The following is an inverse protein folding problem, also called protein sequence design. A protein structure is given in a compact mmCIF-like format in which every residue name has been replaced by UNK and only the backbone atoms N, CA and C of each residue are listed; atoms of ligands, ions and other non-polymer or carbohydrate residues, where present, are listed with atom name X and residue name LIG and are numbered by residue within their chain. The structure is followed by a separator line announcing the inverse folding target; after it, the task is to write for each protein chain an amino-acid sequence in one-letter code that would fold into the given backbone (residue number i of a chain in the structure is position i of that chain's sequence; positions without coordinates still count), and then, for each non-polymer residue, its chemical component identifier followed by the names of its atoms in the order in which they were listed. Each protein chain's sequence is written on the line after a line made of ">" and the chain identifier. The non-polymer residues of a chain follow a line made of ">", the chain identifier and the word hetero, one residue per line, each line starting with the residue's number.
data_IF_118442547333
#
_entry.id   IF_118442547333
#
_cell.length_a   1.000
_cell.length_b   1.000
_cell.length_c   1.000
_cell.angle_alpha   90.00
_cell.angle_beta   90.00
_cell.angle_gamma   90.00
#
_symmetry.space_group_name_H-M   'P 1'
#
loop_
_entity.id
_entity.type
_entity.pdbx_description
1 polymer ?
#
# COMPACT_ATOMS: atom_id res chain seq x y z
N UNK A 1 -15.21 29.25 -74.38
CA UNK A 1 -14.62 30.23 -74.52
C UNK A 1 -13.59 30.02 -73.15
N UNK A 2 -12.50 29.53 -73.44
CA UNK A 2 -11.02 28.54 -72.96
C UNK A 2 -10.71 29.77 -72.23
N UNK A 3 -10.42 29.63 -70.73
CA UNK A 3 -9.40 30.15 -69.98
C UNK A 3 -8.23 28.60 -69.68
N UNK A 4 -7.01 29.30 -70.21
CA UNK A 4 -5.71 28.51 -69.67
C UNK A 4 -5.65 28.89 -68.21
N UNK A 5 -5.76 28.28 -67.15
CA UNK A 5 -4.40 28.29 -66.04
C UNK A 5 -2.91 27.53 -66.48
N UNK A 6 -1.70 28.62 -66.03
CA UNK A 6 -0.40 28.67 -65.64
C UNK A 6 -0.56 28.29 -64.55
N UNK A 7 0.54 26.84 -64.47
CA UNK A 7 0.92 26.23 -63.13
C UNK A 7 2.03 26.99 -62.87
N UNK A 8 2.26 27.49 -61.78
CA UNK A 8 3.68 28.38 -61.14
C UNK A 8 3.49 27.41 -60.29
N UNK A 9 4.85 26.52 -60.27
CA UNK A 9 5.29 25.62 -59.19
C UNK A 9 6.36 26.47 -58.52
N UNK A 10 5.84 26.41 -57.09
CA UNK A 10 6.78 27.47 -56.20
C UNK A 10 7.26 26.34 -55.73
N UNK A 11 8.24 26.24 -55.59
CA UNK A 11 9.99 25.13 -54.81
C UNK A 11 9.33 25.90 -53.60
N UNK A 12 9.33 25.44 -52.16
CA UNK A 12 9.50 25.85 -51.19
C UNK A 12 10.19 24.43 -50.61
N UNK A 13 11.79 24.78 -50.20
CA UNK A 13 13.14 23.99 -49.82
C UNK A 13 12.46 24.53 -48.00
N UNK A 14 12.35 23.49 -47.54
CA UNK A 14 12.52 24.04 -45.88
C UNK A 14 13.57 23.81 -45.70
N UNK A 15 14.34 24.83 -45.01
CA UNK A 15 15.29 24.83 -44.08
C UNK A 15 15.23 23.94 -43.00
N UNK A 16 15.75 22.83 -42.75
CA UNK A 16 15.83 22.36 -41.33
C UNK A 16 17.24 22.91 -40.77
N UNK A 17 17.00 23.67 -40.37
CA UNK A 17 17.98 24.19 -39.34
C UNK A 17 17.72 23.55 -37.75
N UNK A 18 18.79 22.80 -37.85
CA UNK A 18 18.85 21.92 -36.50
C UNK A 18 18.63 23.24 -35.37
N UNK A 19 17.88 22.39 -34.50
CA UNK A 19 17.89 22.51 -32.82
C UNK A 19 19.20 22.22 -32.53
N UNK A 20 20.14 23.46 -31.66
CA UNK A 20 21.04 22.75 -30.92
C UNK A 20 20.76 21.98 -30.12
N UNK A 21 21.29 20.97 -30.17
CA UNK A 21 21.30 19.82 -28.48
C UNK A 21 21.89 20.72 -27.41
N UNK A 22 20.45 20.45 -27.00
CA UNK A 22 20.63 21.45 -25.25
C UNK A 22 21.24 20.10 -24.44
N UNK A 23 22.11 20.25 -24.03
CA UNK A 23 22.66 19.81 -22.72
C UNK A 23 21.80 19.46 -21.81
N UNK A 24 21.67 18.26 -21.52
CA UNK A 24 20.76 17.58 -20.74
C UNK A 24 21.18 18.10 -19.35
N UNK A 25 20.40 18.98 -18.73
CA UNK A 25 20.08 19.32 -17.48
C UNK A 25 20.36 18.40 -16.58
N UNK A 26 21.15 18.18 -15.46
CA UNK A 26 21.02 16.95 -14.79
C UNK A 26 19.88 16.54 -13.80
N UNK A 27 19.38 15.30 -14.42
CA UNK A 27 17.94 15.07 -13.42
C UNK A 27 18.30 15.35 -11.97
N UNK A 28 16.94 16.16 -11.54
CA UNK A 28 17.01 16.44 -10.38
C UNK A 28 17.60 15.26 -9.23
N UNK A 29 18.19 15.41 -8.40
CA UNK A 29 18.45 14.19 -7.24
C UNK A 29 17.30 13.48 -6.68
N UNK A 30 16.95 12.47 -7.20
CA UNK A 30 15.72 11.46 -6.27
C UNK A 30 15.64 11.83 -4.89
N UNK A 31 14.64 12.27 -4.60
CA UNK A 31 13.57 12.59 -3.27
C UNK A 31 14.54 11.34 -1.85
N UNK A 32 14.99 11.71 -1.23
CA UNK A 32 14.90 11.11 -0.10
C UNK A 32 14.13 10.91 0.81
N UNK A 33 13.40 9.55 1.74
CA UNK A 33 12.35 9.33 2.19
C UNK A 33 13.55 8.32 3.62
N UNK A 34 12.95 8.49 4.93
CA UNK A 34 13.18 7.57 5.88
C UNK A 34 11.90 7.62 6.56
N UNK A 35 10.72 8.16 6.79
CA UNK A 35 9.68 8.02 7.62
C UNK A 35 8.63 7.72 6.67
N UNK A 36 8.10 6.96 7.02
CA UNK A 36 6.56 6.18 6.16
C UNK A 36 5.78 6.92 5.98
N UNK A 37 5.15 7.64 7.04
CA UNK A 37 3.49 8.47 6.89
C UNK A 37 4.50 10.12 5.95
N UNK A 38 5.73 10.38 5.41
CA UNK A 38 5.97 11.29 4.56
C UNK A 38 6.13 10.80 3.29
N UNK A 39 6.38 9.64 3.08
CA UNK A 39 6.43 8.83 1.82
C UNK A 39 4.62 8.47 1.71
N UNK A 40 4.29 7.91 2.29
CA UNK A 40 2.69 7.73 2.05
C UNK A 40 2.41 8.76 1.23
N UNK A 41 2.59 10.16 2.00
CA UNK A 41 1.88 10.87 1.72
C UNK A 41 2.11 11.63 0.28
N UNK A 42 3.36 11.29 -0.43
CA UNK A 42 3.93 11.83 -1.37
C UNK A 42 3.49 10.46 -2.72
N UNK A 43 3.35 9.45 -2.06
CA UNK A 43 2.76 8.42 -3.29
C UNK A 43 1.14 8.63 -3.21
N UNK A 44 0.62 9.23 -2.01
CA UNK A 44 -0.69 9.63 -2.57
C UNK A 44 -0.92 10.96 -3.16
N UNK A 45 -0.16 11.86 -2.95
CA UNK A 45 0.02 13.24 -3.26
C UNK A 45 -0.11 13.39 -4.97
N UNK A 46 1.15 12.24 -5.35
CA UNK A 46 1.01 11.82 -7.08
C UNK A 46 -0.19 11.55 -7.35
N UNK A 47 -0.57 10.11 -7.02
CA UNK A 47 -1.80 9.27 -6.89
C UNK A 47 -3.28 10.61 -7.01
N UNK A 48 -3.45 11.23 -6.44
CA UNK A 48 -4.50 12.56 -6.39
C UNK A 48 -4.09 13.39 -7.31
N UNK A 49 -2.83 13.59 -8.03
CA UNK A 49 -2.88 14.60 -9.18
C UNK A 49 -3.59 13.41 -10.57
N UNK A 50 -3.82 12.50 -10.28
CA UNK A 50 -3.98 11.73 -12.02
C UNK A 50 -5.96 11.31 -11.59
N UNK A 51 -5.82 11.33 -10.24
CA UNK A 51 -7.66 10.60 -9.78
C UNK A 51 -7.85 11.71 -9.24
N UNK A 52 -7.62 13.06 -8.96
CA UNK A 52 -8.31 14.28 -7.96
C UNK A 52 -8.01 14.15 -6.76
N UNK A 53 -8.87 15.06 -5.99
CA UNK A 53 -8.83 14.50 -4.49
C UNK A 53 -9.84 15.24 -4.13
N UNK A 54 -10.76 14.76 -3.09
CA UNK A 54 -11.93 14.75 -2.65
C UNK A 54 -11.53 14.35 -0.99
N UNK A 55 -12.82 14.42 -0.16
CA UNK A 55 -12.66 14.27 1.02
C UNK A 55 -13.35 13.22 1.65
N UNK A 56 -14.14 12.80 0.91
CA UNK A 56 -14.76 11.39 0.80
C UNK A 56 -13.91 10.05 0.57
N UNK A 57 -12.19 10.44 -0.25
CA UNK A 57 -11.47 9.25 -0.25
C UNK A 57 -9.87 9.43 0.02
N UNK A 58 -9.61 8.44 0.43
CA UNK A 58 -7.89 8.38 0.34
C UNK A 58 -6.70 7.58 -0.23
N UNK A 59 -5.95 7.89 -0.17
CA UNK A 59 -4.78 6.64 -0.97
C UNK A 59 -4.38 6.49 -0.36
N UNK A 60 -3.97 5.15 0.18
CA UNK A 60 -3.04 4.88 1.34
C UNK A 60 -2.15 3.61 0.75
N UNK A 61 -0.83 3.51 1.45
CA UNK A 61 -0.25 2.39 1.24
C UNK A 61 -0.62 1.24 1.91
N UNK A 62 -1.21 0.03 0.94
CA UNK A 62 -1.71 -1.63 1.18
C UNK A 62 -0.55 -2.54 1.00
N UNK A 63 -0.88 -3.39 2.36
CA UNK A 63 -0.11 -4.67 2.08
C UNK A 63 -0.72 -6.01 2.38
N UNK A 64 -2.65 -5.53 2.08
CA UNK A 64 -3.06 -6.89 1.65
C UNK A 64 -4.15 -6.30 1.00
N UNK A 65 -4.28 -7.25 -0.13
CA UNK A 65 -5.26 -6.59 -1.37
C UNK A 65 -6.54 -7.11 -1.25
N UNK A 66 -7.13 -6.66 -0.47
CA UNK A 66 -8.80 -6.59 -0.16
C UNK A 66 -9.54 -6.45 -1.72
N UNK A 67 -10.22 -7.05 -1.93
CA UNK A 67 -11.44 -6.96 -3.42
C UNK A 67 -12.30 -5.63 -3.07
N UNK A 68 -12.15 -5.43 -4.24
CA UNK A 68 -12.83 -3.75 -4.26
C UNK A 68 -14.44 -4.12 -4.09
N UNK A 69 -14.97 -3.21 -3.13
CA UNK A 69 -15.95 -3.32 -2.32
C UNK A 69 -16.35 -3.63 -1.35
N UNK A 70 -14.84 -4.38 -0.74
CA UNK A 70 -14.78 -4.99 0.59
C UNK A 70 -14.88 -3.13 1.58
N UNK A 71 -15.95 -3.72 2.68
CA UNK A 71 -16.39 -2.92 3.82
C UNK A 71 -15.19 -3.33 5.03
N UNK A 72 -14.40 -1.91 5.72
CA UNK A 72 -13.82 -1.86 6.62
C UNK A 72 -14.51 -1.47 7.81
N UNK A 73 -13.83 -1.95 9.13
CA UNK A 73 -14.53 -0.92 10.16
C UNK A 73 -13.54 0.68 9.99
N UNK A 74 -14.39 1.73 10.31
CA UNK A 74 -13.57 2.70 10.35
C UNK A 74 -12.69 2.66 11.39
N UNK A 75 -11.57 3.15 10.74
CA UNK A 75 -9.64 3.00 11.51
C UNK A 75 -9.48 1.36 11.93
N UNK A 76 -9.90 1.01 11.13
CA UNK A 76 -9.03 -0.76 11.51
C UNK A 76 -8.67 -1.37 10.30
N UNK A 77 -7.82 -2.21 9.72
CA UNK A 77 -7.92 -3.20 8.49
C UNK A 77 -8.91 -4.54 8.70
N UNK A 78 -9.53 -4.38 9.79
CA UNK A 78 -10.57 -5.29 10.03
C UNK A 78 -11.55 -5.15 9.24
N UNK A 79 -11.93 -6.15 8.21
CA UNK A 79 -13.27 -6.25 7.28
C UNK A 79 -14.46 -6.52 8.12
N UNK A 80 -16.08 -5.50 7.77
CA UNK A 80 -16.82 -5.53 8.05
C UNK A 80 -17.30 -6.95 6.93
N UNK A 81 -17.08 -6.64 5.93
CA UNK A 81 -17.85 -7.41 4.92
C UNK A 81 -16.92 -7.44 3.33
N UNK A 82 -16.36 -8.63 2.85
CA UNK A 82 -15.59 -8.83 1.92
C UNK A 82 -16.56 -8.38 0.52
N UNK A 83 -17.59 -8.63 0.21
CA UNK A 83 -18.74 -9.06 -0.68
C UNK A 83 -20.16 -8.17 -0.89
N UNK A 84 -20.19 -8.02 0.20
CA UNK A 84 -21.56 -6.85 0.20
C UNK A 84 -21.83 -5.73 -0.52
N UNK A 85 -21.01 -5.30 -0.72
CA UNK A 85 -20.88 -3.88 -1.65
C UNK A 85 -19.34 -4.16 -2.97
N UNK A 86 -19.79 -5.38 -3.59
CA UNK A 86 -19.13 -5.96 -4.98
C UNK A 86 -19.79 -5.31 -6.14
N UNK A 87 -18.98 -4.27 -6.90
CA UNK A 87 -19.40 -3.57 -7.90
C UNK A 87 -20.07 -4.72 -9.07
N UNK A 88 -21.14 -4.19 -9.57
CA UNK A 88 -21.69 -5.24 -10.69
C UNK A 88 -20.60 -5.30 -11.51
N UNK A 89 -19.75 -4.13 -11.73
CA UNK A 89 -19.06 -4.18 -13.38
C UNK A 89 -17.71 -3.92 -12.51
N UNK A 90 -16.65 -4.90 -13.17
CA UNK A 90 -15.30 -4.40 -12.67
C UNK A 90 -14.86 -3.36 -13.39
N UNK A 91 -14.03 -1.99 -12.68
CA UNK A 91 -13.71 -0.99 -12.73
C UNK A 91 -12.84 -1.34 -13.44
N UNK A 92 -12.25 -0.31 -14.64
CA UNK A 92 -11.43 -0.26 -15.53
C UNK A 92 -9.95 0.08 -15.40
N UNK A 93 -9.37 -0.97 -15.79
CA UNK A 93 -7.69 -0.29 -15.14
C UNK A 93 -7.38 1.13 -16.67
N UNK A 94 -6.78 2.09 -15.80
CA UNK A 94 -6.27 2.56 -16.94
C UNK A 94 -4.29 2.97 -16.56
N UNK A 95 -3.38 2.41 -18.16
CA UNK A 95 -2.45 2.63 -17.40
C UNK A 95 -1.49 4.51 -17.09
N UNK A 96 -0.71 4.51 -16.41
CA UNK A 96 -0.01 5.86 -15.53
C UNK A 96 1.15 5.32 -15.37
N UNK A 97 2.22 4.72 -16.76
CA UNK A 97 3.33 4.71 -16.58
C UNK A 97 4.62 5.36 -16.03
N UNK A 98 3.85 6.66 -15.97
CA UNK A 98 5.09 8.18 -14.84
C UNK A 98 4.60 8.60 -14.00
N UNK A 99 3.20 7.60 -12.98
CA UNK A 99 3.15 8.12 -12.12
C UNK A 99 4.09 8.88 -11.32
N UNK A 100 4.84 7.70 -10.70
CA UNK A 100 5.93 7.88 -9.59
C UNK A 100 7.10 7.94 -10.13
N UNK A 101 7.90 9.17 -10.00
CA UNK A 101 9.64 9.04 -10.34
C UNK A 101 10.05 8.18 -9.05
N UNK A 102 11.69 7.58 -9.53
CA UNK A 102 12.71 7.28 -8.40
C UNK A 102 12.73 7.88 -7.64
N UNK A 103 12.56 7.23 -5.86
CA UNK A 103 12.82 7.56 -4.87
C UNK A 103 14.55 6.86 -4.28
N UNK A 104 15.15 7.14 -3.06
CA UNK A 104 15.44 6.58 -2.71
C UNK A 104 14.95 6.59 -1.03
N UNK A 105 15.17 5.47 -0.56
CA UNK A 105 14.88 5.19 0.93
C UNK A 105 15.81 4.33 1.69
N UNK A 106 15.18 4.91 3.05
CA UNK A 106 16.18 3.98 4.27
C UNK A 106 16.01 2.44 3.79
N UNK A 107 16.56 1.68 4.22
CA UNK A 107 16.20 0.36 4.62
C UNK A 107 15.23 0.07 5.66
N UNK A 108 15.14 0.77 6.65
CA UNK A 108 13.68 0.43 7.43
C UNK A 108 12.28 0.93 6.69
N UNK A 109 12.35 2.13 6.20
CA UNK A 109 11.40 2.11 4.68
C UNK A 109 10.83 1.07 3.57
N UNK A 110 12.23 0.82 3.32
CA UNK A 110 11.34 -0.28 1.83
C UNK A 110 11.13 -1.52 2.36
N UNK A 111 11.55 -2.09 3.68
CA UNK A 111 10.79 -3.42 4.60
C UNK A 111 9.46 -2.57 4.81
N UNK A 112 9.26 -1.83 5.59
CA UNK A 112 8.29 -1.04 5.65
C UNK A 112 6.69 -1.25 4.65
N UNK A 113 7.48 -0.97 2.95
CA UNK A 113 6.94 -0.54 1.52
C UNK A 113 6.93 -2.47 1.26
N UNK A 114 7.23 -3.88 2.14
CA UNK A 114 7.16 -4.93 1.60
C UNK A 114 8.35 -5.66 0.93
N UNK A 115 9.46 -5.17 1.21
CA UNK A 115 10.78 -5.56 0.99
C UNK A 115 10.63 -6.67 2.46
N UNK A 116 10.28 -7.68 2.11
CA UNK A 116 10.41 -8.72 3.22
C UNK A 116 11.79 -8.75 3.91
N UNK A 117 11.85 -8.56 5.35
CA UNK A 117 13.16 -9.20 6.02
C UNK A 117 13.59 -10.51 5.74
N UNK A 118 13.15 -11.31 5.19
CA UNK A 118 13.07 -12.78 4.58
C UNK A 118 14.14 -12.65 3.18
N UNK A 119 13.77 -11.66 3.03
CA UNK A 119 14.01 -11.20 1.46
C UNK A 119 15.12 -10.90 1.45
N UNK A 120 15.27 -9.94 2.19
CA UNK A 120 16.61 -9.09 2.63
C UNK A 120 17.83 -10.31 3.43
N UNK A 121 17.48 -11.32 4.04
CA UNK A 121 18.47 -12.18 4.66
C UNK A 121 18.78 -13.21 3.66
N UNK A 122 17.71 -13.69 2.85
CA UNK A 122 18.20 -14.75 1.86
C UNK A 122 19.53 -13.94 0.74
N UNK A 123 19.49 -12.76 0.45
CA UNK A 123 20.19 -11.70 -0.10
C UNK A 123 21.87 -12.34 0.40
N UNK A 124 22.24 -12.56 1.98
CA UNK A 124 23.19 -12.97 2.46
C UNK A 124 23.75 -14.08 1.51
N UNK A 125 23.08 -15.37 1.07
CA UNK A 125 23.71 -16.56 0.41
C UNK A 125 24.06 -15.72 -0.90
N UNK A 126 23.58 -14.68 -1.55
CA UNK A 126 24.06 -14.08 -2.63
C UNK A 126 25.62 -13.26 -2.36
N UNK A 127 26.08 -13.24 -0.84
CA UNK A 127 27.33 -12.20 -0.79
C UNK A 127 26.35 -11.01 -0.45
N UNK A 128 25.14 -10.43 -0.47
CA UNK A 128 24.94 -9.26 -0.48
C UNK A 128 25.16 -8.87 1.31
N UNK A 129 25.44 -7.79 1.63
CA UNK A 129 24.72 -7.58 3.01
C UNK A 129 24.40 -5.93 3.08
N UNK A 130 23.25 -6.23 3.60
CA UNK A 130 22.36 -4.65 3.61
C UNK A 130 22.54 -4.13 5.02
N UNK A 131 23.29 -3.61 5.17
CA UNK A 131 23.45 -2.76 6.49
C UNK A 131 21.93 -1.62 6.75
N UNK A 132 21.72 -1.37 8.00
CA UNK A 132 20.84 -0.50 8.36
C UNK A 132 20.75 0.99 8.05
N UNK A 133 22.15 1.37 7.26
CA UNK A 133 22.50 2.43 6.85
C UNK A 133 22.20 2.73 5.37
N UNK A 134 21.94 1.89 4.79
CA UNK A 134 22.14 1.14 3.20
C UNK A 134 20.57 1.76 2.76
N UNK A 135 21.03 3.00 1.77
CA UNK A 135 19.73 3.44 0.87
C UNK A 135 19.11 2.41 -0.34
N UNK A 136 18.00 2.43 -0.75
CA UNK A 136 17.18 1.90 -1.23
C UNK A 136 16.76 2.48 -2.42
N UNK A 137 17.00 2.50 -3.34
CA UNK A 137 16.26 2.98 -4.83
C UNK A 137 15.19 2.06 -4.88
N UNK A 138 13.73 3.05 -4.63
CA UNK A 138 12.27 2.71 -5.24
C UNK A 138 11.76 2.92 -6.35
N UNK A 139 11.14 2.50 -7.41
CA UNK A 139 10.40 2.42 -8.39
C UNK A 139 9.11 1.79 -8.76
N UNK A 140 8.59 1.97 -9.31
CA UNK A 140 7.43 1.35 -9.59
C UNK A 140 7.47 1.01 -11.60
N UNK A 141 7.10 0.12 -11.73
CA UNK A 141 7.18 0.01 -13.14
C UNK A 141 5.59 -0.60 -13.29
N UNK A 142 4.95 -0.14 -14.95
CA UNK A 142 4.15 -0.67 -15.73
C UNK A 142 2.71 -0.09 -14.71
N UNK A 143 3.03 0.72 -13.92
CA UNK A 143 1.38 1.44 -13.46
C UNK A 143 0.54 1.96 -13.87
N UNK A 144 -0.63 0.86 -13.02
CA UNK A 144 -1.80 1.32 -13.81
C UNK A 144 -3.03 1.68 -12.07
N UNK A 145 -3.96 2.22 -12.51
CA UNK A 145 -4.47 2.49 -11.66
C UNK A 145 -6.45 2.05 -12.08
N UNK A 146 -7.29 1.41 -11.25
CA UNK A 146 -8.37 1.17 -11.34
C UNK A 146 -9.11 1.57 -10.15
N UNK A 147 -10.40 1.87 -10.24
CA UNK A 147 -11.32 2.81 -9.23
C UNK A 147 -12.33 3.21 -9.88
N UNK A 148 -13.55 3.23 -9.23
CA UNK A 148 -15.10 2.95 -9.20
C UNK A 148 -15.20 4.31 -9.57
N UNK A 149 -15.94 4.79 -10.51
CA UNK A 149 -16.42 5.71 -10.70
C UNK A 149 -17.51 6.15 -9.61
N UNK A 150 -17.87 7.61 -9.34
CA UNK A 150 -18.67 7.71 -8.44
C UNK A 150 -20.26 7.59 -8.67
N UNK A 151 -20.64 6.68 -10.12
CA UNK A 151 -21.48 6.39 -10.32
C UNK A 151 -21.97 4.99 -9.90
N UNK A 152 -21.04 4.21 -10.16
CA UNK A 152 -20.42 3.14 -10.27
C UNK A 152 -20.59 2.99 -8.27
N UNK A 153 -19.43 3.85 -7.31
CA UNK A 153 -19.75 3.49 -6.10
C UNK A 153 -21.60 4.07 -5.49
N UNK A 154 -21.78 4.71 -6.15
CA UNK A 154 -23.45 5.07 -5.65
C UNK A 154 -24.13 3.86 -6.13
N UNK A 155 -23.89 3.26 -7.23
CA UNK A 155 -24.98 2.09 -7.56
C UNK A 155 -24.56 0.75 -6.68
N UNK A 156 -23.41 0.66 -6.30
CA UNK A 156 -22.99 0.08 -5.43
C UNK A 156 -23.36 -0.38 -3.89
N UNK A 157 -23.14 1.26 -3.55
CA UNK A 157 -23.86 1.38 -1.89
C UNK A 157 -25.42 1.48 -2.34
N UNK A 158 -26.11 1.71 -3.63
CA UNK A 158 -27.46 1.26 -3.46
C UNK A 158 -28.11 -0.52 -3.40
N UNK A 159 -27.10 -1.08 -3.08
CA UNK A 159 -27.43 -2.14 -3.18
C UNK A 159 -28.08 -2.68 -1.77
N UNK A 160 -29.03 -3.38 -1.75
CA UNK A 160 -29.70 -3.90 -0.42
C UNK A 160 -29.09 -4.37 0.68
N UNK A 161 -28.05 -5.38 0.31
CA UNK A 161 -27.17 -5.98 0.97
C UNK A 161 -26.01 -5.08 1.47
N UNK A 162 -25.30 -4.79 0.52
CA UNK A 162 -24.60 -3.44 0.90
C UNK A 162 -24.82 -2.27 2.19
N UNK A 163 -26.80 -1.74 1.43
CA UNK A 163 -26.82 -0.74 2.43
C UNK A 163 -27.27 -1.10 3.79
N UNK A 164 -27.28 -2.55 4.01
CA UNK A 164 -28.20 -2.93 5.46
C UNK A 164 -26.42 -3.12 6.24
N UNK A 165 -25.70 -3.39 6.17
CA UNK A 165 -24.25 -3.31 6.47
C UNK A 165 -24.41 -2.43 7.37
N UNK A 166 -24.00 -1.36 6.01
CA UNK A 166 -23.41 0.64 6.58
C UNK A 166 -24.34 1.35 7.42
N UNK A 167 -25.52 0.39 7.42
CA UNK A 167 -26.64 0.98 7.88
C UNK A 167 -26.87 1.61 9.61
N UNK A 168 -26.36 2.76 9.89
CA UNK A 168 -25.92 3.85 10.76
C UNK A 168 -24.73 3.80 11.27
N UNK A 169 -23.58 3.35 10.33
CA UNK A 169 -22.44 2.89 10.59
C UNK A 169 -21.43 3.92 9.46
N UNK A 170 -20.70 4.13 10.31
CA UNK A 170 -19.77 4.32 9.02
C UNK A 170 -18.47 3.73 8.77
N UNK A 171 -18.09 3.12 7.82
CA UNK A 171 -17.18 2.32 7.34
C UNK A 171 -16.47 3.01 6.20
N UNK A 172 -15.25 2.07 5.90
CA UNK A 172 -14.32 2.66 5.01
C UNK A 172 -14.44 1.28 3.90
N UNK A 173 -14.49 1.98 2.67
CA UNK A 173 -14.94 0.88 1.15
C UNK A 173 -13.91 1.17 0.50
N UNK A 174 -13.40 -0.37 0.39
CA UNK A 174 -12.32 -0.01 -0.76
C UNK A 174 -12.72 -0.04 -1.99
N UNK A 175 -12.74 1.10 -2.77
CA UNK A 175 -13.03 2.08 -4.04
C UNK A 175 -12.32 1.75 -5.16
N UNK A 176 -10.73 0.73 -4.83
CA UNK A 176 -9.63 0.70 -5.82
C UNK A 176 -8.38 0.83 -5.98
N UNK A 177 -7.58 0.74 -6.55
CA UNK A 177 -6.27 0.11 -5.87
C UNK A 177 -5.08 1.15 -7.51
N UNK A 178 -3.77 1.32 -6.67
CA UNK A 178 -2.41 1.56 -8.28
C UNK A 178 -2.16 0.37 -7.93
N UNK A 179 -1.62 -0.10 -9.01
CA UNK A 179 -1.19 -1.70 -9.08
C UNK A 179 0.09 -0.83 -9.96
N UNK A 180 1.45 -1.80 -9.75
CA UNK A 180 2.78 -1.89 -10.61
C UNK A 180 3.71 -3.03 -9.86
N UNK A 181 4.97 -3.07 -10.50
CA UNK A 181 5.79 -4.14 -10.14
C UNK A 181 6.65 -3.34 -9.33
N UNK A 182 7.01 -3.30 -8.09
CA UNK A 182 7.91 -2.43 -7.24
C UNK A 182 9.15 -3.04 -7.77
N UNK A 183 10.68 -2.22 -7.89
CA UNK A 183 11.45 -2.54 -8.08
C UNK A 183 12.46 -1.69 -7.31
N UNK A 184 13.06 -2.44 -6.43
CA UNK A 184 14.16 -1.98 -4.87
C UNK A 184 15.39 -2.12 -5.36
N UNK A 185 16.26 -1.44 -5.76
CA UNK A 185 17.46 -1.81 -5.77
C UNK A 185 18.27 -1.14 -4.95
N UNK A 186 19.42 -1.70 -4.77
CA UNK A 186 20.66 -1.82 -3.90
C UNK A 186 21.62 -1.05 -4.12
N UNK A 187 22.64 -0.22 -3.78
CA UNK A 187 23.27 0.53 -4.62
C UNK A 187 24.94 -0.32 -3.87
N UNK A 188 25.67 -0.69 -4.64
CA UNK A 188 27.18 -0.91 -4.03
C UNK A 188 27.56 -1.67 -2.93
N UNK A 189 27.16 -3.37 -3.03
CA UNK A 189 27.76 -4.31 -2.06
C UNK A 189 28.95 -4.52 -3.10
N UNK A 190 30.17 -4.14 -3.19
CA UNK A 190 31.21 -4.09 -3.82
C UNK A 190 31.90 -5.44 -4.21
N UNK A 191 31.02 -6.56 -4.04
CA UNK A 191 31.40 -8.27 -4.40
C UNK A 191 30.21 -9.19 -4.69
N UNK A 192 28.85 -8.73 -5.13
CA UNK A 192 27.80 -9.78 -5.54
C UNK A 192 27.84 -9.67 -6.83
N UNK A 193 28.73 -10.61 -7.07
CA UNK A 193 28.83 -11.29 -8.72
C UNK A 193 27.57 -12.24 -8.48
N UNK A 194 26.63 -12.10 -8.94
CA UNK A 194 25.24 -13.18 -8.87
C UNK A 194 25.21 -13.37 -10.60
N UNK A 195 26.29 -14.53 -10.84
CA UNK A 195 26.23 -15.12 -11.53
C UNK A 195 24.65 -15.54 -12.75
N UNK A 196 24.22 -14.06 -13.64
CA UNK A 196 24.22 -14.95 -15.33
C UNK A 196 22.85 -15.65 -14.98
N UNK A 197 21.91 -15.16 -14.27
CA UNK A 197 20.19 -15.73 -14.16
C UNK A 197 19.48 -14.73 -13.11
N UNK A 198 18.10 -14.20 -13.74
CA UNK A 198 17.30 -13.83 -12.42
C UNK A 198 17.18 -14.71 -11.85
N UNK A 199 17.06 -14.63 -10.50
CA UNK A 199 16.84 -15.88 -9.86
C UNK A 199 15.28 -15.51 -8.43
N UNK A 200 14.70 -16.20 -8.53
CA UNK A 200 13.69 -15.76 -7.34
C UNK A 200 13.67 -16.18 -6.12
N UNK A 201 13.55 -14.78 -5.30
CA UNK A 201 13.20 -14.63 -4.11
C UNK A 201 12.24 -14.66 -3.36
N UNK A 202 11.22 -15.52 -2.70
CA UNK A 202 9.53 -15.41 -2.64
C UNK A 202 9.00 -14.61 -3.50
N UNK A 203 8.22 -13.85 -3.80
CA UNK A 203 7.50 -12.97 -4.65
C UNK A 203 8.80 -12.28 -5.48
N UNK A 204 9.52 -12.05 -5.39
CA UNK A 204 10.59 -11.15 -5.80
C UNK A 204 11.27 -11.89 -7.08
N UNK A 205 11.70 -11.34 -8.44
CA UNK A 205 12.70 -11.34 -9.09
C UNK A 205 14.14 -10.58 -8.60
N UNK A 206 15.17 -10.92 -8.58
CA UNK A 206 16.25 -10.98 -8.35
C UNK A 206 17.66 -10.64 -9.72
N UNK A 207 18.28 -9.91 -9.82
CA UNK A 207 18.54 -9.14 -10.88
C UNK A 207 20.16 -8.58 -10.56
N UNK A 208 21.14 -9.16 -10.25
CA UNK A 208 22.27 -8.63 -10.24
C UNK A 208 23.78 -8.26 -11.30
N UNK A 209 22.98 -8.57 -12.35
CA UNK A 209 23.37 -8.18 -13.82
C UNK A 209 23.92 -6.84 -13.85
N UNK A 210 23.17 -5.72 -13.12
CA UNK A 210 23.47 -4.38 -13.48
C UNK A 210 24.66 -3.71 -12.99
N UNK A 211 25.57 -3.28 -13.85
CA UNK A 211 27.23 -3.07 -13.46
C UNK A 211 26.84 -2.62 -12.27
N UNK A 212 25.91 -1.43 -11.63
CA UNK A 212 26.02 -0.74 -10.19
C UNK A 212 25.36 -1.17 -9.14
N UNK A 213 24.20 -2.55 -8.94
CA UNK A 213 23.53 -2.96 -8.03
C UNK A 213 23.07 -4.41 -8.52
N UNK A 214 21.96 -4.26 -7.01
CA UNK A 214 21.19 -5.35 -7.18
C UNK A 214 19.60 -5.02 -6.64
N UNK A 215 19.21 -5.22 -8.36
CA UNK A 215 17.36 -5.39 -8.28
C UNK A 215 16.67 -5.92 -7.79
N UNK A 216 15.63 -6.07 -7.41
CA UNK A 216 14.52 -7.00 -6.52
C UNK A 216 13.23 -6.18 -6.89
N UNK A 217 12.38 -7.00 -8.44
CA UNK A 217 11.13 -6.20 -9.14
C UNK A 217 10.23 -7.71 -8.40
N UNK A 218 8.91 -6.88 -8.28
CA UNK A 218 8.00 -8.15 -8.19
C UNK A 218 7.81 -8.94 -8.80
N UNK A 219 7.56 -10.09 -8.50
CA UNK A 219 7.26 -11.16 -10.09
C UNK A 219 6.48 -10.80 -10.91
N UNK A 220 5.18 -10.05 -10.27
CA UNK A 220 4.03 -9.60 -10.68
C UNK A 220 3.57 -8.23 -10.53
N UNK A 221 2.51 -7.75 -11.35
CA UNK A 221 1.51 -6.68 -10.85
C UNK A 221 1.09 -6.56 -9.16
N UNK A 222 1.23 -5.78 -8.92
CA UNK A 222 0.56 -6.02 -7.42
C UNK A 222 -0.47 -4.48 -6.94
N UNK A 223 -1.56 -4.68 -6.48
CA UNK A 223 -2.18 -3.22 -6.02
C UNK A 223 -1.37 -3.00 -4.59
N UNK A 224 -0.24 -1.79 -4.68
CA UNK A 224 0.57 -1.15 -3.39
C UNK A 224 0.07 -0.26 -2.94
N UNK A 225 -0.94 0.58 -3.69
CA UNK A 225 -1.82 1.44 -2.65
C UNK A 225 -3.44 1.46 -3.18
N UNK A 226 -4.10 1.34 -1.83
CA UNK A 226 -5.38 1.21 -2.02
C UNK A 226 -6.07 3.01 -2.14
N UNK A 227 -6.78 3.22 -2.87
CA UNK A 227 -8.44 3.70 -2.82
C UNK A 227 -9.08 3.47 -1.90
N UNK A 228 -9.51 3.95 -0.93
CA UNK A 228 -10.60 3.82 0.52
C UNK A 228 -11.37 5.17 0.70
N UNK A 229 -12.88 4.68 0.72
CA UNK A 229 -13.75 5.63 0.48
C UNK A 229 -14.47 5.73 1.94
N UNK A 230 -14.63 6.68 2.15
CA UNK A 230 -15.59 6.85 3.83
C UNK A 230 -17.18 6.73 3.09
N UNK A 231 -17.76 5.68 3.69
CA UNK A 231 -18.94 5.91 3.41
C UNK A 231 -20.11 5.79 4.53
N UNK A 232 -20.96 6.26 4.68
CA UNK A 232 -21.92 6.75 5.43
C UNK A 232 -23.59 6.48 4.59
N UNK A 233 -24.42 6.03 5.71
CA UNK A 233 -25.94 5.86 5.17
C UNK A 233 -26.21 6.51 6.35
N UNK A 234 -26.90 8.32 6.20
CA UNK A 234 -27.83 9.03 6.46
C UNK A 234 -29.23 8.00 6.59
N UNK A 235 -29.68 7.95 7.68
CA UNK A 235 -30.92 7.24 7.74
C UNK A 235 -31.78 7.64 6.83
N UNK A 236 -31.73 8.71 6.39
CA UNK A 236 -32.45 9.57 4.30
C UNK A 236 -31.18 10.14 3.96
N UNK A 237 -31.15 9.69 2.42
CA UNK A 237 -30.34 10.20 1.35
C UNK A 237 -30.09 11.70 1.60
N UNK A 238 -28.93 12.44 1.99
CA UNK A 238 -27.64 13.11 1.69
C UNK A 238 -25.89 13.20 1.59
N UNK A 239 -25.40 12.53 0.84
CA UNK A 239 -24.03 13.07 1.08
C UNK A 239 -23.70 14.10 1.88
N UNK A 240 -23.21 13.88 3.45
CA UNK A 240 -22.79 14.78 3.88
C UNK A 240 -21.52 15.48 3.53
N UNK A 241 -21.79 16.62 3.88
CA UNK A 241 -20.78 17.66 3.12
C UNK A 241 -19.30 17.39 4.62
N UNK A 242 -18.14 16.82 4.05
CA UNK A 242 -17.13 16.50 4.97
C UNK A 242 -16.81 17.64 6.51
N UNK A 243 -17.05 17.10 7.37
CA UNK A 243 -16.32 18.21 8.52
C UNK A 243 -15.32 17.01 9.08
N UNK A 244 -14.05 17.71 8.85
CA UNK A 244 -12.75 16.94 9.47
C UNK A 244 -12.93 16.68 10.66
N UNK A 245 -12.78 15.06 11.04
CA UNK A 245 -13.12 14.64 12.21
C UNK A 245 -11.72 15.63 13.17
N UNK A 246 -12.57 16.30 13.81
CA UNK A 246 -11.87 16.44 14.78
C UNK A 246 -11.45 15.57 15.81
N UNK A 247 -10.25 15.07 16.29
CA UNK A 247 -9.70 14.40 17.00
C UNK A 247 -10.51 13.86 18.33
N UNK A 248 -11.05 12.84 18.00
CA UNK A 248 -11.98 12.92 19.60
C UNK A 248 -10.96 12.13 20.38
N UNK A 249 -11.21 12.63 21.46
CA UNK A 249 -9.85 12.32 22.47
C UNK A 249 -10.77 10.36 22.66
N UNK A 250 -10.41 9.60 21.66
CA UNK A 250 -11.20 8.01 21.96
C UNK A 250 -9.45 7.63 22.08
N UNK A 251 -9.51 7.01 23.42
CA UNK A 251 -8.63 6.28 23.50
C UNK A 251 -8.44 5.19 22.16
N UNK A 252 -6.73 5.05 22.36
CA UNK A 252 -6.53 4.12 21.44
C UNK A 252 -6.83 2.51 21.56
N UNK A 253 -7.73 1.99 20.98
CA UNK A 253 -7.64 0.05 20.95
C UNK A 253 -7.27 -0.44 20.64
N UNK A 254 -6.77 -1.79 21.05
CA UNK A 254 -5.72 -2.72 20.76
C UNK A 254 -6.53 -3.75 20.23
N UNK A 255 -6.71 -4.35 18.97
CA UNK A 255 -7.77 -6.17 18.73
C UNK A 255 -6.80 -6.83 18.20
N UNK A 256 -7.46 -8.03 19.05
CA UNK A 256 -6.40 -9.34 18.71
C UNK A 256 -7.27 -10.27 18.10
N UNK A 257 -6.63 -10.55 16.37
CA UNK A 257 -7.68 -11.28 15.19
C UNK A 257 -6.94 -12.73 15.43
N UNK A 258 -7.77 -13.60 15.51
CA UNK A 258 -7.22 -15.40 15.97
C UNK A 258 -7.87 -15.97 14.64
N UNK A 259 -7.17 -16.79 14.34
CA UNK A 259 -7.99 -18.25 13.10
C UNK A 259 -9.19 -18.82 14.10
N UNK A 260 -10.30 -18.51 13.26
CA UNK A 260 -11.43 -19.56 13.87
C UNK A 260 -11.04 -21.24 14.35
N UNK A 261 -9.92 -21.42 13.70
CA UNK A 261 -9.79 -22.89 13.21
C UNK A 261 -8.90 -23.02 14.46
N UNK A 262 -8.23 -22.14 15.21
CA UNK A 262 -7.45 -21.65 15.86
C UNK A 262 -8.14 -22.22 17.20
N UNK A 263 -7.97 -23.72 18.30
CA UNK A 263 -8.45 -23.57 19.08
C UNK A 263 -8.07 -23.62 20.72
N UNK A 264 -6.38 -22.82 20.42
CA UNK A 264 -6.28 -22.80 21.23
C UNK A 264 -6.26 -21.67 22.19
N UNK A 265 -5.87 -21.32 23.82
CA UNK A 265 -5.86 -20.19 24.38
C UNK A 265 -4.76 -19.24 24.09
N UNK A 266 -3.84 -18.87 23.12
CA UNK A 266 -3.10 -18.44 22.68
C UNK A 266 -3.44 -16.73 22.14
N UNK A 267 -4.88 -16.88 21.89
CA UNK A 267 -5.61 -15.27 21.91
C UNK A 267 -5.57 -14.69 23.32
N UNK A 268 -6.25 -15.31 24.12
CA UNK A 268 -6.26 -15.02 25.68
C UNK A 268 -4.99 -14.98 26.39
N UNK A 269 -4.19 -15.73 25.90
CA UNK A 269 -2.41 -15.46 27.00
C UNK A 269 -2.10 -14.23 26.01
N UNK A 270 -1.94 -13.89 25.42
CA UNK A 270 -1.99 -12.40 24.74
C UNK A 270 -2.38 -11.46 25.09
N UNK A 271 -3.85 -11.56 24.58
CA UNK A 271 -4.96 -10.58 25.72
C UNK A 271 -4.23 -10.50 27.42
N UNK A 272 -4.36 -10.75 27.63
CA UNK A 272 -3.76 -10.76 29.28
C UNK A 272 -2.36 -10.35 29.25
N UNK A 273 -1.32 -10.96 28.79
CA UNK A 273 -0.13 -9.75 28.69
C UNK A 273 -0.20 -8.60 28.42
N UNK A 274 -0.98 -8.31 27.01
CA UNK A 274 -1.30 -6.93 26.67
C UNK A 274 -2.37 -6.18 27.59
N UNK A 275 -2.91 -6.49 28.47
CA UNK A 275 -3.23 -5.98 29.78
C UNK A 275 -3.00 -5.84 31.06
N UNK A 276 -1.81 -6.76 31.29
CA UNK A 276 -0.86 -6.24 32.38
C UNK A 276 0.19 -5.42 32.15
N UNK A 277 0.22 -4.95 30.17
CA UNK A 277 1.64 -4.21 30.27
C UNK A 277 0.36 -2.73 29.94
N UNK A 278 -0.98 -2.20 29.87
CA UNK A 278 -2.07 -1.46 30.29
C UNK A 278 -2.21 -0.51 28.79
N UNK A 279 -2.14 -2.31 27.77
CA UNK A 279 -3.15 -1.67 26.67
C UNK A 279 -4.90 -1.88 26.77
N UNK A 280 -5.64 -1.10 26.05
CA UNK A 280 -6.66 -0.92 26.33
C UNK A 280 -7.19 -2.12 25.25
N UNK A 281 -7.22 -3.55 25.38
CA UNK A 281 -8.06 -4.61 24.68
C UNK A 281 -9.03 -4.73 24.74
N UNK A 282 -9.54 -4.71 22.90
CA UNK A 282 -11.18 -4.37 23.16
C UNK A 282 -11.69 -6.17 22.96
N UNK A 283 -10.77 -7.44 23.21
CA UNK A 283 -11.30 -8.44 22.95
C UNK A 283 -10.77 -9.45 21.80
N UNK A 284 -10.90 -10.95 21.52
CA UNK A 284 -10.57 -11.55 20.70
C UNK A 284 -11.58 -11.83 19.29
N UNK A 285 -10.97 -11.15 18.12
CA UNK A 285 -12.14 -11.72 17.08
C UNK A 285 -11.42 -12.97 16.04
N UNK A 286 -12.79 -13.71 15.83
CA UNK A 286 -12.35 -15.03 15.23
C UNK A 286 -12.70 -14.75 13.46
N UNK A 287 -11.51 -14.97 13.29
CA UNK A 287 -11.27 -14.71 11.36
C UNK A 287 -11.26 -16.17 10.58
N UNK A 288 -11.32 -16.34 9.63
CA UNK A 288 -11.65 -17.42 8.50
C UNK A 288 -9.89 -17.24 8.15
N UNK A 289 -9.37 -19.05 8.12
CA UNK A 289 -8.18 -18.91 8.03
C UNK A 289 -7.24 -18.07 6.70
N UNK A 290 -8.39 -18.17 5.04
CA UNK A 290 -7.73 -17.10 4.59
C UNK A 290 -7.44 -15.52 4.95
N UNK A 291 -8.25 -15.15 5.73
CA UNK A 291 -7.96 -13.44 5.91
C UNK A 291 -6.03 -13.39 7.09
N UNK A 292 -5.78 -14.75 7.46
CA UNK A 292 -5.27 -14.77 8.77
C UNK A 292 -3.44 -14.62 8.01
N UNK A 293 -2.50 -14.34 8.26
CA UNK A 293 -1.32 -14.35 7.98
C UNK A 293 -0.42 -15.69 8.28
N UNK A 294 0.36 -15.58 7.68
CA UNK A 294 1.21 -16.71 7.49
C UNK A 294 1.99 -16.54 9.06
N UNK A 295 2.36 -15.28 9.73
CA UNK A 295 3.14 -14.81 10.70
C UNK A 295 2.57 -14.04 11.27
N UNK A 296 3.00 -14.36 12.54
CA UNK A 296 1.82 -13.38 13.78
C UNK A 296 2.88 -11.90 13.48
N UNK A 297 1.48 -10.51 13.68
CA UNK A 297 2.08 -9.49 13.35
C UNK A 297 1.39 -8.34 14.44
N UNK A 298 2.22 -7.52 15.00
CA UNK A 298 1.46 -6.46 15.36
C UNK A 298 1.43 -5.05 14.63
N UNK A 299 0.38 -5.14 14.07
CA UNK A 299 -0.09 -3.80 13.16
C UNK A 299 -0.13 -2.75 13.56
N UNK A 300 0.34 -1.52 13.57
CA UNK A 300 0.61 0.05 14.02
C UNK A 300 0.38 0.69 13.04
N UNK A 301 -1.05 1.91 13.12
CA UNK A 301 -1.45 3.10 12.41
C UNK A 301 -0.35 4.13 12.53
N UNK A 302 0.03 4.40 13.49
CA UNK A 302 0.33 5.94 13.91
C UNK A 302 1.68 5.84 14.39
N UNK A 303 2.75 6.68 13.17
CA UNK A 303 4.36 6.77 13.94
C UNK A 303 4.14 6.93 15.35
N UNK A 304 3.30 7.51 16.01
CA UNK A 304 3.46 8.12 17.27
C UNK A 304 3.31 6.83 18.24
N UNK A 305 2.60 5.93 17.89
CA UNK A 305 2.17 4.63 18.50
C UNK A 305 3.77 3.53 18.38
N UNK A 306 4.75 4.26 17.77
CA UNK A 306 5.68 2.99 17.35
C UNK A 306 6.40 2.35 19.03
N UNK A 307 6.69 2.91 20.07
CA UNK A 307 7.25 2.24 21.11
C UNK A 307 6.36 1.81 21.99
N UNK A 308 4.95 1.64 21.83
CA UNK A 308 3.92 0.61 21.92
C UNK A 308 3.63 -0.30 21.32
N UNK A 309 4.00 -0.58 19.94
CA UNK A 309 3.89 -1.53 19.30
C UNK A 309 4.76 -2.04 19.27
N UNK A 310 6.21 -2.05 19.81
CA UNK A 310 7.35 -2.36 20.17
C UNK A 310 6.88 -3.53 21.22
N UNK A 311 6.10 -2.77 22.52
CA UNK A 311 6.14 -3.11 23.56
C UNK A 311 5.36 -4.37 23.46
N UNK A 312 3.93 -4.27 22.52
CA UNK A 312 3.01 -5.29 22.23
C UNK A 312 3.89 -6.02 21.16
N UNK A 313 4.81 -5.84 20.53
CA UNK A 313 5.65 -7.46 19.55
C UNK A 313 6.37 -7.68 20.60
N UNK A 314 7.12 -7.39 21.69
CA UNK A 314 7.91 -7.80 22.73
C UNK A 314 6.87 -9.14 23.93
N UNK A 315 5.96 -9.28 23.88
CA UNK A 315 4.90 -9.87 24.64
C UNK A 315 4.54 -10.34 23.58
N UNK A 316 4.21 -10.58 22.34
CA UNK A 316 3.81 -11.42 21.03
C UNK A 316 5.19 -12.39 21.17
N UNK A 317 6.03 -11.93 20.81
CA UNK A 317 7.27 -12.86 20.92
C UNK A 317 7.55 -14.06 21.71
N UNK A 318 6.89 -13.89 23.01
CA UNK A 318 7.29 -14.79 24.52
C UNK A 318 6.48 -16.39 23.36
N UNK A 319 5.63 -15.88 22.44
CA UNK A 319 4.80 -16.98 22.07
C UNK A 319 5.25 -17.08 20.63
N UNK A 320 5.22 -16.65 20.02
CA UNK A 320 5.71 -16.54 18.88
C UNK A 320 7.27 -15.72 17.77
N UNK A 321 8.03 -16.43 18.26
CA UNK A 321 9.53 -15.86 17.97
C UNK A 321 9.33 -15.19 16.92
N UNK A 322 8.62 -15.23 15.65
CA UNK A 322 8.90 -15.10 14.64
C UNK A 322 7.82 -13.66 14.26
N UNK A 323 7.46 -13.30 15.27
CA UNK A 323 6.25 -11.90 15.02
C UNK A 323 6.70 -11.14 14.81
N UNK A 324 6.12 -9.91 13.64
CA UNK A 324 6.88 -8.98 13.01
C UNK A 324 5.78 -7.82 13.41
N UNK A 325 6.84 -6.48 13.41
CA UNK A 325 5.79 -4.98 13.22
C UNK A 325 5.13 -4.80 11.83
N UNK A 326 4.33 -4.49 11.55
CA UNK A 326 3.94 -3.61 10.56
C UNK A 326 3.38 -2.58 10.72
N UNK A 327 3.48 -1.56 9.66
CA UNK A 327 2.83 -0.64 9.97
C UNK A 327 1.38 -0.47 8.65
N UNK A 328 0.82 -0.53 9.15
CA UNK A 328 -0.21 0.20 8.34
C UNK A 328 -0.71 1.80 7.74
N UNK A 329 -1.05 2.09 6.85
CA UNK A 329 -1.31 3.17 6.07
C UNK A 329 -2.87 3.58 6.51
N UNK A 330 -3.71 2.66 7.28
CA UNK A 330 -4.82 3.63 7.31
C UNK A 330 -5.32 4.59 8.52
N UNK A 331 -5.48 5.61 8.39
CA UNK A 331 -5.91 6.45 9.65
C UNK A 331 -6.67 6.21 11.14
N UNK A 332 -6.13 5.86 12.20
CA UNK A 332 -6.94 5.20 13.42
C UNK A 332 -6.07 6.15 14.44
N UNK A 333 -7.13 6.61 15.76
CA UNK A 333 -6.69 7.05 16.58
C UNK A 333 -5.73 6.60 17.22
N UNK A 334 -4.57 7.69 17.65
CA UNK A 334 -3.81 7.60 18.36
C UNK A 334 -3.99 6.73 19.82
N UNK A 335 -2.52 5.84 19.57
CA UNK A 335 -2.89 4.55 20.61
C UNK A 335 -3.47 3.21 20.13
N UNK A 336 -3.89 3.17 18.21
CA UNK A 336 -4.52 2.13 18.19
C UNK A 336 -3.37 1.10 17.31
N UNK A 337 -3.72 -0.19 17.91
CA UNK A 337 -3.00 -1.37 17.08
C UNK A 337 -3.78 -2.65 17.14
N UNK A 338 -3.33 -2.98 16.14
CA UNK A 338 -3.79 -4.88 16.24
C UNK A 338 -2.63 -5.77 16.17
N UNK A 339 -3.19 -7.29 16.68
CA UNK A 339 -2.57 -8.08 17.05
C UNK A 339 -2.85 -9.40 16.34
N UNK A 340 -2.03 -9.27 15.16
CA UNK A 340 -2.45 -10.71 13.72
C UNK A 340 -1.82 -12.06 14.68
N UNK A 341 -2.79 -13.23 15.05
CA UNK A 341 -1.98 -14.59 15.54
C UNK A 341 -2.09 -14.62 13.70
N UNK A 342 -1.02 -15.96 14.13
CA UNK A 342 -1.07 -16.73 12.36
C UNK A 342 -2.22 -17.30 12.12
N UNK A 343 -1.86 -17.85 10.56
CA UNK A 343 -3.23 -19.11 10.83
C UNK A 343 -2.95 -19.95 11.09
N UNK A 344 -3.85 -21.23 11.11
CA UNK A 344 -3.65 -22.48 11.54
C UNK A 344 -3.24 -23.35 10.19
N UNK A 345 -2.41 -24.01 10.42
CA UNK A 345 -2.09 -25.21 9.04
C UNK A 345 -2.83 -26.28 8.83
#
# INVERSE_FOLDING_TARGET
>A
MNIKYVFACALVVPLLTGCPYNPTTPAPPAAYFNQFDQFQAELAARSAQKIGSADDFKIIVTQVAYPIGTLMRAGSTIPIDYSACTPTSTPVAYGAPSLFPTYTLSKALAVDLGLDNEVINKLTDFGVKVSTTDKVTFSVKNTSLQTLADTDLKKTLGNAGCREIIKGNTAWLVRGYVEGQRDFSLEKSKKATISGSVQKIASFNVDGSKENGLSLTDDKTVGFLQIISQVTTAAESSVPAFEKPTAQNVQGRTFIQQDRLDASDAGMVISKALKASHFNVMGIEKLTSSEMPDTAQVRLFNNGDRQDALRALSELHKLYPNAELKKIGLPAAPGHLEIWLPKVR
#
